data_IF_108519248032
#
_entry.id   IF_108519248032
#
_cell.length_a   1.000
_cell.length_b   1.000
_cell.length_c   1.000
_cell.angle_alpha   90.00
_cell.angle_beta   90.00
_cell.angle_gamma   90.00
#
_symmetry.space_group_name_H-M   'P 1'
#
loop_
_entity.id
_entity.type
_entity.pdbx_description
1 polymer ?
#
# COMPACT_ATOMS: atom_id res chain seq x y z
N UNK A 1 4.99 -27.29 -0.76
CA UNK A 1 4.62 -26.03 -1.46
C UNK A 1 2.79 -26.62 -1.41
N UNK A 2 2.14 -25.89 -0.51
CA UNK A 2 0.78 -25.96 -0.88
C UNK A 2 -0.01 -25.85 -1.67
N UNK A 3 -0.76 -26.88 -2.25
CA UNK A 3 -1.29 -27.17 -3.24
C UNK A 3 -2.91 -26.60 -3.71
N UNK A 4 -3.48 -25.54 -3.22
CA UNK A 4 -3.81 -24.81 -3.23
C UNK A 4 -3.75 -23.68 -2.75
N UNK A 5 -4.48 -22.55 -3.25
CA UNK A 5 -4.06 -21.24 -2.65
C UNK A 5 -4.57 -20.83 -1.44
N UNK A 6 -3.25 -20.27 -1.17
CA UNK A 6 -2.88 -19.72 0.30
C UNK A 6 -2.85 -18.43 0.41
N UNK A 7 -4.23 -18.09 1.88
CA UNK A 7 -4.08 -16.85 2.04
C UNK A 7 -3.49 -16.87 3.17
N UNK A 8 -2.53 -15.94 3.36
CA UNK A 8 -1.49 -15.71 4.74
C UNK A 8 -2.12 -14.27 5.42
N UNK A 9 -2.29 -14.21 6.73
CA UNK A 9 -2.61 -13.55 8.04
C UNK A 9 -0.98 -13.21 8.74
N UNK A 10 -0.22 -12.50 8.51
CA UNK A 10 1.29 -12.45 9.14
C UNK A 10 0.67 -11.05 10.19
N UNK A 11 -0.48 -11.30 11.40
CA UNK A 11 -0.81 -9.83 11.72
C UNK A 11 0.67 -9.14 12.70
N UNK A 12 0.25 -8.02 12.92
CA UNK A 12 1.67 -7.24 12.86
C UNK A 12 3.04 -7.00 12.41
N UNK A 13 3.03 -7.22 11.24
CA UNK A 13 4.23 -7.18 10.17
C UNK A 13 3.91 -6.42 9.38
N UNK A 14 5.04 -5.72 8.72
CA UNK A 14 4.60 -4.07 8.19
C UNK A 14 4.00 -4.73 6.23
N UNK A 15 3.62 -4.16 5.79
CA UNK A 15 2.97 -4.49 4.57
C UNK A 15 4.28 -5.03 3.51
N UNK A 16 5.55 -4.03 3.40
CA UNK A 16 5.91 -4.36 2.62
C UNK A 16 6.65 -5.98 2.69
N UNK A 17 6.43 -5.86 3.29
CA UNK A 17 7.22 -7.88 3.81
C UNK A 17 6.13 -8.46 4.09
N UNK A 18 4.69 -8.43 3.88
CA UNK A 18 3.60 -9.41 3.76
C UNK A 18 3.83 -9.04 1.51
N UNK A 19 4.08 -8.66 1.48
CA UNK A 19 4.12 -8.23 0.33
C UNK A 19 5.40 -8.76 -0.58
N UNK A 20 6.34 -9.39 -0.09
CA UNK A 20 7.35 -10.56 -0.19
C UNK A 20 7.00 -11.74 -0.18
N UNK A 21 6.01 -12.16 0.52
CA UNK A 21 5.45 -13.49 0.74
C UNK A 21 5.01 -13.42 -1.03
N UNK A 22 4.14 -12.83 -1.32
CA UNK A 22 3.46 -13.25 -2.36
C UNK A 22 5.23 -13.41 -3.34
N UNK A 23 5.80 -12.59 -3.60
CA UNK A 23 6.79 -12.52 -4.41
C UNK A 23 7.66 -13.61 -4.32
N UNK A 24 8.16 -13.90 -3.19
CA UNK A 24 8.21 -15.40 -2.63
C UNK A 24 7.64 -16.75 -3.28
N UNK A 25 6.48 -16.93 -3.70
CA UNK A 25 5.48 -17.65 -3.57
C UNK A 25 5.30 -18.15 -2.38
N UNK A 26 5.52 -17.78 -1.07
CA UNK A 26 4.71 -18.35 0.38
C UNK A 26 3.51 -18.49 0.07
N UNK A 27 2.95 -17.26 -0.20
CA UNK A 27 1.07 -16.79 -0.58
C UNK A 27 0.64 -16.50 -1.55
N UNK A 28 -0.29 -16.62 -1.88
CA UNK A 28 -1.19 -16.32 -3.15
C UNK A 28 -1.84 -14.61 -2.63
N UNK A 29 -2.01 -14.79 -2.15
CA UNK A 29 -3.14 -13.54 -1.21
C UNK A 29 -2.56 -12.93 0.31
N UNK A 30 -2.15 -11.84 0.94
CA UNK A 30 -2.22 -11.71 1.95
C UNK A 30 -3.33 -10.40 2.68
N UNK A 31 -3.80 -11.10 4.41
CA UNK A 31 -4.67 -10.10 4.63
C UNK A 31 -4.17 -8.43 5.31
N UNK A 32 -4.92 -7.58 5.52
CA UNK A 32 -4.58 -6.69 5.67
C UNK A 32 -5.67 -5.34 7.23
N UNK A 33 -6.20 -6.57 7.55
CA UNK A 33 -7.19 -6.47 8.14
C UNK A 33 -7.20 -5.07 9.52
N UNK A 34 -6.05 -4.85 10.24
CA UNK A 34 -5.76 -3.77 11.16
C UNK A 34 -5.59 -2.56 10.10
N UNK A 35 -4.72 -2.38 9.07
CA UNK A 35 -4.62 -1.81 8.54
C UNK A 35 -5.89 -0.90 7.69
N UNK A 36 -6.52 -1.90 7.02
CA UNK A 36 -7.90 -1.44 6.38
C UNK A 36 -8.43 -0.97 7.38
N UNK A 37 -9.04 -1.76 9.06
CA UNK A 37 -9.65 -1.06 9.60
C UNK A 37 -9.46 1.17 10.07
N UNK A 38 -7.86 0.78 10.32
CA UNK A 38 -7.74 1.87 10.37
C UNK A 38 -7.70 3.15 9.30
N UNK A 39 -7.67 2.68 7.47
CA UNK A 39 -7.62 3.33 6.23
C UNK A 39 -8.58 2.83 5.06
N UNK A 40 -9.73 3.08 5.19
CA UNK A 40 -11.03 2.38 4.39
C UNK A 40 -10.64 2.96 2.92
N UNK A 41 -9.32 3.80 2.62
CA UNK A 41 -8.98 3.39 1.46
C UNK A 41 -7.74 2.84 0.90
N UNK A 42 -7.20 2.39 1.80
CA UNK A 42 -6.26 1.30 1.75
C UNK A 42 -5.84 0.65 0.22
N UNK A 43 -6.95 0.68 -0.14
CA UNK A 43 -6.90 -0.42 -2.03
C UNK A 43 -6.06 1.15 -2.70
N UNK A 44 -6.76 2.43 -2.73
CA UNK A 44 -6.53 3.01 -3.51
C UNK A 44 -5.23 3.41 -3.55
N UNK A 45 -4.81 3.66 -1.97
CA UNK A 45 -2.95 4.13 -1.32
C UNK A 45 -1.98 3.08 -1.62
N UNK A 46 -2.39 2.27 -2.29
CA UNK A 46 -1.88 1.25 -2.41
C UNK A 46 -1.42 1.18 -3.84
N UNK A 47 -2.60 1.30 -4.65
CA UNK A 47 -2.56 0.90 -5.65
C UNK A 47 -1.40 1.71 -6.91
N UNK A 48 -0.76 1.40 -7.46
CA UNK A 48 0.29 2.13 -8.07
C UNK A 48 0.31 3.04 -9.18
N UNK A 49 -1.22 3.49 -9.43
CA UNK A 49 -1.82 4.45 -9.65
C UNK A 49 -1.95 6.01 -9.13
N UNK A 50 -1.65 5.59 -7.94
CA UNK A 50 -2.01 6.86 -6.73
C UNK A 50 -0.93 7.21 -5.72
N UNK A 51 -0.60 5.98 -6.12
CA UNK A 51 1.11 6.10 -4.99
C UNK A 51 1.94 7.42 -6.04
N UNK A 52 1.73 7.12 -7.22
CA UNK A 52 2.57 8.22 -7.90
C UNK A 52 1.52 9.21 -7.93
N UNK A 53 1.37 9.91 -6.74
CA UNK A 53 0.94 11.58 -6.80
C UNK A 53 2.34 12.07 -7.24
N UNK A 54 2.22 13.14 -8.07
CA UNK A 54 2.56 13.83 -8.77
C UNK A 54 3.91 14.69 -7.52
N UNK A 55 4.73 15.16 -7.84
CA UNK A 55 5.73 15.78 -7.16
C UNK A 55 5.11 17.17 -6.65
N UNK A 56 4.91 17.63 -5.50
CA UNK A 56 4.10 19.58 -5.57
C UNK A 56 4.64 20.12 -6.10
N UNK A 57 4.63 20.74 -7.28
CA UNK A 57 4.86 21.64 -7.41
C UNK A 57 5.06 22.90 -6.46
N UNK A 58 5.92 23.11 -6.37
CA UNK A 58 6.53 24.55 -5.43
C UNK A 58 5.27 25.11 -5.75
N UNK A 59 4.43 25.50 -5.80
CA UNK A 59 4.17 27.13 -5.98
C UNK A 59 4.38 28.41 -5.25
N UNK A 60 4.84 28.81 -6.09
CA UNK A 60 5.56 30.55 -5.64
C UNK A 60 4.50 31.39 -5.33
N UNK A 61 4.30 31.68 -4.48
CA UNK A 61 2.83 32.48 -3.92
C UNK A 61 3.24 34.33 -5.01
N UNK A 62 1.84 34.60 -5.52
CA UNK A 62 2.04 35.47 -6.41
C UNK A 62 2.20 37.17 -5.41
N UNK A 63 3.58 37.67 -6.11
CA UNK A 63 3.89 38.85 -5.22
C UNK A 63 3.00 39.82 -5.50
N UNK A 64 2.16 40.26 -5.10
CA UNK A 64 1.20 41.46 -4.87
C UNK A 64 2.59 42.62 -4.28
N UNK A 65 2.82 43.74 -5.54
CA UNK A 65 3.79 44.75 -5.36
C UNK A 65 2.75 45.49 -4.99
N UNK A 66 2.19 46.45 -4.19
CA UNK A 66 1.97 47.03 -3.27
C UNK A 66 2.74 48.44 -3.99
#
# INVERSE_FOLDING_TARGET
MWPNTLILNRAGTDIATRAKDIDNGIADVITVGSMALANPDLVERLHPSTAAARPATPTTPPTHTA
#
